data_IF_187922704284
#
_entry.id   IF_187922704284
#
_cell.length_a   1.000
_cell.length_b   1.000
_cell.length_c   1.000
_cell.angle_alpha   90.00
_cell.angle_beta   90.00
_cell.angle_gamma   90.00
#
_symmetry.space_group_name_H-M   'P 1'
#
loop_
_entity.id
_entity.type
_entity.pdbx_description
1 polymer ?
#
# COMPACT_ATOMS: atom_id res chain seq x y z
N UNK A 1 0.84 -30.38 14.79
CA UNK A 1 1.02 -29.14 13.58
C UNK A 1 2.04 -28.81 13.60
N UNK A 2 3.31 -29.07 13.16
CA UNK A 2 4.49 -27.99 13.46
C UNK A 2 4.84 -26.86 12.14
N UNK A 3 3.88 -25.52 12.74
CA UNK A 3 3.92 -24.83 11.81
C UNK A 3 5.34 -24.33 11.23
N UNK A 4 5.54 -23.99 10.01
CA UNK A 4 6.98 -23.96 8.96
C UNK A 4 7.30 -22.84 9.59
N UNK A 5 8.11 -22.53 10.45
CA UNK A 5 8.80 -21.09 10.35
C UNK A 5 8.82 -20.24 9.50
N UNK A 6 9.39 -20.51 8.61
CA UNK A 6 9.56 -19.72 7.25
C UNK A 6 8.03 -19.17 6.76
N UNK A 7 6.96 -20.02 6.87
CA UNK A 7 6.00 -19.82 6.33
C UNK A 7 5.24 -18.83 7.34
N UNK A 8 5.16 -19.05 8.43
CA UNK A 8 4.90 -17.96 9.68
C UNK A 8 5.20 -16.66 9.66
N UNK A 9 6.65 -16.53 8.78
CA UNK A 9 7.34 -15.33 9.19
C UNK A 9 6.84 -14.65 7.77
N UNK A 10 7.23 -14.94 6.78
CA UNK A 10 6.11 -14.41 5.33
C UNK A 10 4.60 -13.96 5.62
N UNK A 11 3.70 -14.88 6.16
CA UNK A 11 2.65 -14.57 6.51
C UNK A 11 1.72 -13.45 7.08
N UNK A 12 3.08 -13.26 8.31
CA UNK A 12 3.41 -11.71 9.05
C UNK A 12 3.94 -10.62 8.76
N UNK A 13 4.86 -11.05 7.60
CA UNK A 13 5.30 -9.71 7.11
C UNK A 13 4.31 -8.69 6.33
N UNK A 14 3.47 -9.86 5.95
CA UNK A 14 2.47 -9.49 4.43
C UNK A 14 1.53 -8.84 5.12
N UNK A 15 1.16 -9.77 6.44
CA UNK A 15 -0.12 -9.47 6.99
C UNK A 15 -0.15 -7.83 7.74
N UNK A 16 1.25 -7.31 7.88
CA UNK A 16 1.90 -6.08 8.82
C UNK A 16 1.77 -4.84 7.67
N UNK A 17 2.97 -5.79 7.09
CA UNK A 17 3.21 -4.57 5.49
C UNK A 17 2.39 -4.54 4.50
N UNK A 18 1.56 -5.41 4.12
CA UNK A 18 1.16 -5.07 2.97
C UNK A 18 -0.92 -5.01 3.31
N UNK A 19 -1.13 -5.92 3.80
CA UNK A 19 -2.59 -5.69 4.19
C UNK A 19 -2.90 -4.60 4.90
N UNK A 20 -1.98 -4.34 6.14
CA UNK A 20 -2.11 -3.55 6.46
C UNK A 20 -2.04 -1.86 5.84
N UNK A 21 -0.87 -1.57 5.39
CA UNK A 21 -0.99 -0.55 4.60
C UNK A 21 -2.29 -0.42 3.49
N UNK A 22 -2.38 -1.57 3.12
CA UNK A 22 -3.94 -1.45 1.77
C UNK A 22 -5.11 -0.68 2.54
N UNK A 23 -5.67 -1.65 4.20
CA UNK A 23 -6.84 -1.34 4.69
C UNK A 23 -6.74 0.39 5.03
N UNK A 24 -5.15 0.74 5.48
CA UNK A 24 -5.17 2.17 5.69
C UNK A 24 -5.38 3.00 4.59
N UNK A 25 -4.97 2.63 3.19
CA UNK A 25 -5.57 3.60 2.16
C UNK A 25 -6.85 3.30 1.75
N UNK A 26 -7.47 2.03 2.03
CA UNK A 26 -8.90 2.25 1.58
C UNK A 26 -9.82 2.93 2.34
N UNK A 27 -9.22 2.78 3.83
CA UNK A 27 -10.12 3.97 5.11
C UNK A 27 -9.57 5.24 4.46
N UNK A 28 -8.44 5.74 4.32
CA UNK A 28 -8.34 6.70 3.92
C UNK A 28 -9.05 7.71 3.29
N UNK A 29 -8.82 6.79 1.71
CA UNK A 29 -9.64 7.11 0.26
C UNK A 29 -11.08 7.63 0.55
N UNK A 30 -11.82 6.47 1.12
CA UNK A 30 -13.37 6.39 1.72
C UNK A 30 -13.55 8.09 2.47
N UNK A 31 -12.47 8.16 3.60
CA UNK A 31 -12.49 9.11 4.51
C UNK A 31 -12.53 10.79 3.49
N UNK A 32 -11.42 10.75 2.60
CA UNK A 32 -11.18 11.59 1.52
C UNK A 32 -12.46 11.98 0.68
N UNK A 33 -12.91 10.91 0.09
CA UNK A 33 -14.48 11.28 -0.63
C UNK A 33 -15.13 11.59 0.12
N UNK A 34 -15.54 10.81 1.27
CA UNK A 34 -16.70 11.70 2.50
C UNK A 34 -16.42 13.23 2.44
N UNK A 35 -15.10 13.75 2.99
CA UNK A 35 -14.60 15.15 2.78
C UNK A 35 -15.07 15.87 1.50
N UNK A 36 -14.75 15.36 0.48
CA UNK A 36 -15.55 16.07 -0.79
C UNK A 36 -14.23 16.94 -1.63
N UNK A 37 -13.23 17.30 -1.10
CA UNK A 37 -11.96 17.67 -1.18
C UNK A 37 -11.18 16.86 -1.78
N UNK A 38 -10.67 15.68 -1.72
CA UNK A 38 -9.90 14.93 -1.92
C UNK A 38 -8.56 14.48 -0.84
N UNK A 39 -7.72 14.05 -1.59
CA UNK A 39 -6.97 14.67 -0.41
C UNK A 39 -5.00 13.67 -0.39
N UNK A 40 -4.17 13.29 -0.59
CA UNK A 40 -3.07 12.75 -0.98
C UNK A 40 -2.75 11.20 -0.18
N UNK A 41 -2.61 10.67 -0.34
CA UNK A 41 -2.33 9.28 0.10
C UNK A 41 -0.57 8.83 -0.46
N UNK A 42 0.20 8.69 0.83
CA UNK A 42 1.26 8.17 0.66
C UNK A 42 2.21 6.90 1.30
N UNK A 43 2.64 6.16 0.33
CA UNK A 43 3.30 5.31 0.81
C UNK A 43 4.79 5.04 1.70
N UNK A 44 5.09 4.32 2.43
CA UNK A 44 6.09 4.51 3.11
C UNK A 44 6.72 3.08 2.54
N UNK A 45 7.49 3.30 1.49
CA UNK A 45 8.67 2.20 0.88
C UNK A 45 10.51 2.56 1.00
N UNK A 46 10.55 1.23 0.79
CA UNK A 46 12.40 1.05 1.31
C UNK A 46 12.69 1.06 -0.35
N UNK A 47 14.27 1.37 0.06
CA UNK A 47 15.10 0.56 -1.08
C UNK A 47 14.76 -0.55 -1.16
N UNK A 48 14.82 -1.79 -0.52
CA UNK A 48 14.04 -3.33 -0.88
C UNK A 48 13.02 -3.51 -1.45
N UNK A 49 12.29 -1.83 -1.38
CA UNK A 49 11.15 -1.56 -2.55
C UNK A 49 11.41 -1.78 -3.96
N UNK A 50 12.97 -1.79 -4.50
CA UNK A 50 13.42 -1.34 -5.74
C UNK A 50 14.08 -2.86 -6.04
N UNK A 51 14.93 -3.17 -4.85
CA UNK A 51 15.92 -4.64 -5.45
C UNK A 51 16.00 -5.26 -4.26
N UNK A 52 15.91 -6.88 -5.12
CA UNK A 52 15.68 -8.10 -3.94
C UNK A 52 17.02 -7.92 -3.06
N UNK A 53 16.89 -8.07 -1.95
CA UNK A 53 17.73 -8.29 -1.22
C UNK A 53 18.56 -9.26 -0.49
N UNK A 54 19.32 -10.45 -0.57
CA UNK A 54 19.54 -11.83 0.11
C UNK A 54 19.33 -11.42 1.52
N UNK A 55 19.12 -12.43 2.20
CA UNK A 55 18.61 -12.70 3.28
C UNK A 55 17.36 -11.87 3.56
N UNK A 56 16.86 -10.75 3.02
CA UNK A 56 15.43 -10.04 3.47
C UNK A 56 14.06 -10.17 2.14
N UNK A 57 14.37 -11.10 1.44
CA UNK A 57 13.21 -12.07 0.93
C UNK A 57 11.77 -11.53 0.86
N UNK A 58 10.79 -12.19 2.16
CA UNK A 58 9.91 -11.54 2.72
C UNK A 58 9.54 -9.72 2.81
N UNK A 59 10.32 -9.34 3.67
CA UNK A 59 10.50 -7.94 3.72
C UNK A 59 10.62 -7.05 2.30
N UNK A 60 11.44 -7.46 1.09
CA UNK A 60 11.54 -6.93 0.10
C UNK A 60 10.43 -7.27 -0.56
N UNK A 61 9.51 -8.55 -0.48
CA UNK A 61 8.46 -8.70 -1.54
C UNK A 61 7.44 -7.50 -0.47
N UNK A 62 7.02 -7.64 0.52
CA UNK A 62 6.20 -6.80 1.11
C UNK A 62 6.78 -4.99 0.53
N UNK A 63 7.86 -4.62 0.69
CA UNK A 63 8.42 -3.12 0.59
C UNK A 63 8.32 -2.96 -1.25
N UNK A 64 7.59 -4.23 -2.06
CA UNK A 64 7.74 -4.20 -3.94
C UNK A 64 6.21 -3.93 -3.67
N UNK A 65 5.80 -4.93 -3.21
CA UNK A 65 4.28 -4.65 -2.95
C UNK A 65 3.53 -3.76 -2.77
N UNK A 66 4.06 -2.67 -1.92
CA UNK A 66 3.66 -0.97 -1.13
C UNK A 66 4.08 -0.56 -2.33
N UNK A 67 5.13 -0.71 -3.23
CA UNK A 67 5.12 0.30 -4.31
C UNK A 67 4.09 0.09 -5.31
N UNK A 68 3.95 -1.62 -5.66
CA UNK A 68 2.45 -1.68 -6.12
C UNK A 68 1.00 -1.39 -5.91
N UNK A 69 1.17 -1.50 -5.01
CA UNK A 69 -0.30 -0.46 -4.25
C UNK A 69 -0.27 1.09 -4.62
N UNK A 70 0.77 1.60 -4.71
CA UNK A 70 0.97 3.19 -4.85
C UNK A 70 1.06 3.08 -6.25
N UNK A 71 1.53 2.52 -6.99
CA UNK A 71 1.76 2.78 -8.54
C UNK A 71 -0.27 2.20 -9.25
N UNK A 72 -1.04 1.10 -9.14
CA UNK A 72 -1.97 0.68 -8.87
C UNK A 72 -2.38 2.12 -7.97
N UNK A 73 -3.76 2.07 -7.49
CA UNK A 73 -4.30 3.56 -6.76
C UNK A 73 -4.15 4.94 -8.19
N UNK A 74 -2.63 5.07 -8.00
CA UNK A 74 -2.35 5.55 -9.71
C UNK A 74 -1.04 5.97 -9.56
N UNK A 75 -1.07 6.45 -10.93
CA UNK A 75 0.48 6.40 -11.72
C UNK A 75 1.51 6.86 -11.28
N UNK A 76 2.81 5.97 -11.42
CA UNK A 76 4.10 6.43 -10.96
C UNK A 76 4.61 7.35 -10.16
N UNK A 77 4.84 7.47 -8.70
CA UNK A 77 5.46 8.75 -7.48
C UNK A 77 4.38 9.10 -7.17
N UNK A 78 4.09 8.35 -6.26
CA UNK A 78 3.22 9.25 -5.31
C UNK A 78 2.50 10.23 -4.90
N UNK A 79 1.66 10.03 -4.79
CA UNK A 79 0.16 10.84 -4.09
C UNK A 79 -1.47 10.47 -5.02
N UNK A 80 -2.06 9.41 -4.24
CA UNK A 80 -3.63 9.92 -4.91
C UNK A 80 -4.53 11.03 -4.04
N UNK A 81 -4.31 12.04 -5.50
CA UNK A 81 -5.50 12.85 -5.44
C UNK A 81 -6.55 12.14 -5.77
N UNK A 82 -7.90 11.56 -4.53
CA UNK A 82 -9.04 11.09 -4.94
C UNK A 82 -9.80 12.70 -5.27
N UNK A 83 -9.81 13.50 -6.23
CA UNK A 83 -10.50 14.21 -6.93
C UNK A 83 -11.67 13.37 -7.09
N UNK A 84 -12.68 13.95 -5.97
CA UNK A 84 -14.07 13.51 -6.30
C UNK A 84 -14.47 14.65 -7.35
N UNK A 85 -14.75 14.18 -8.92
CA UNK A 85 -15.43 14.75 -9.56
C UNK A 85 -16.76 15.46 -8.96
N UNK A 86 -16.94 16.76 -8.54
CA UNK A 86 -17.78 17.63 -8.05
C UNK A 86 -18.68 17.06 -9.58
N UNK A 87 -19.77 16.61 -9.91
CA UNK A 87 -20.26 16.62 -10.88
C UNK A 87 -21.46 17.25 -10.51
N UNK A 88 -21.24 18.63 -10.70
CA UNK A 88 -21.77 20.39 -10.63
C UNK A 88 -23.03 20.32 -11.63
N UNK A 89 -24.10 19.53 -11.27
CA UNK A 89 -25.06 19.64 -11.89
C UNK A 89 -26.12 21.03 -11.68
N UNK A 90 -24.79 22.29 -12.60
CA UNK A 90 -25.63 23.27 -13.17
C UNK A 90 -25.21 23.46 -14.30
#
# INVERSE_FOLDING_TARGET
MVANPGVCVIDWIMAVNVRGTFLCYDYAATQMMTQGHGGRIIGASSIAGKYGFPSWSAYAASKIAIKGLAQTAGGDCTVFIAHAPVVNNR
#
